data_IF_949740303804
#
_entry.id   IF_949740303804
#
_cell.length_a   1.000
_cell.length_b   1.000
_cell.length_c   1.000
_cell.angle_alpha   90.00
_cell.angle_beta   90.00
_cell.angle_gamma   90.00
#
_symmetry.space_group_name_H-M   'P 1'
#
loop_
_entity.id
_entity.type
_entity.pdbx_description
1 polymer ?
#
# COMPACT_ATOMS: atom_id res chain seq x y z
N UNK A 1 -4.36 -16.27 22.95
CA UNK A 1 -5.26 -16.06 24.26
C UNK A 1 -5.04 -15.54 25.56
N UNK A 2 -5.49 -14.87 26.03
CA UNK A 2 -5.19 -13.91 27.35
C UNK A 2 -5.80 -14.69 28.20
N UNK A 3 -4.69 -15.53 29.32
CA UNK A 3 -5.14 -16.31 30.54
C UNK A 3 -5.52 -15.34 31.68
N UNK A 4 -5.13 -13.73 32.06
CA UNK A 4 -5.77 -13.18 32.88
C UNK A 4 -6.90 -12.28 32.60
N UNK A 5 -7.93 -12.32 34.07
CA UNK A 5 -8.86 -11.97 33.73
C UNK A 5 -9.31 -10.65 33.48
N UNK A 6 -9.55 -9.64 32.44
CA UNK A 6 -9.99 -8.14 32.40
C UNK A 6 -10.93 -7.82 33.67
N UNK A 7 -10.43 -6.69 33.98
CA UNK A 7 -11.18 -6.20 35.07
C UNK A 7 -10.99 -4.65 34.27
N UNK A 8 -12.73 -4.61 33.99
CA UNK A 8 -12.78 -3.16 33.49
C UNK A 8 -14.28 -3.18 33.21
N UNK A 9 -15.39 -2.70 32.71
CA UNK A 9 -16.82 -2.92 32.74
C UNK A 9 -17.01 -2.48 31.12
N UNK A 10 -17.81 -2.92 31.17
CA UNK A 10 -18.45 -2.68 28.61
C UNK A 10 -18.27 -1.01 28.92
N UNK A 11 -18.83 -0.22 30.29
CA UNK A 11 -18.53 1.23 30.51
C UNK A 11 -17.34 1.72 30.00
N UNK A 12 -15.99 0.82 30.94
CA UNK A 12 -15.04 1.58 30.59
C UNK A 12 -14.25 1.39 29.11
N UNK A 13 -14.95 0.44 28.71
CA UNK A 13 -14.81 0.02 27.17
C UNK A 13 -15.20 1.00 26.15
N UNK A 14 -16.41 1.44 26.43
CA UNK A 14 -17.05 2.40 25.57
C UNK A 14 -16.70 3.63 26.13
N UNK A 15 -16.14 4.04 27.26
CA UNK A 15 -15.47 5.29 27.38
C UNK A 15 -14.31 5.51 26.74
N UNK A 16 -13.29 4.74 26.61
CA UNK A 16 -12.36 4.38 25.91
C UNK A 16 -12.25 4.54 24.27
N UNK A 17 -13.59 3.86 24.12
CA UNK A 17 -13.87 4.11 22.23
C UNK A 17 -14.16 5.13 22.12
N UNK A 18 -15.14 6.46 22.50
CA UNK A 18 -15.15 7.79 22.55
C UNK A 18 -14.13 8.52 22.82
N UNK A 19 -13.21 8.23 23.46
CA UNK A 19 -11.94 8.67 23.86
C UNK A 19 -10.99 8.46 22.51
N UNK A 20 -11.17 7.86 22.03
CA UNK A 20 -10.42 7.12 20.36
C UNK A 20 -10.84 7.76 19.17
N UNK A 21 -12.16 7.90 19.53
CA UNK A 21 -12.83 8.81 18.50
C UNK A 21 -12.86 10.08 18.46
N UNK A 22 -13.01 10.76 19.96
CA UNK A 22 -12.65 12.48 19.96
C UNK A 22 -10.89 12.08 19.71
N UNK A 23 -10.20 11.66 19.83
CA UNK A 23 -8.64 11.89 19.64
C UNK A 23 -8.54 11.66 18.04
N UNK A 24 -9.33 10.60 17.00
CA UNK A 24 -8.88 11.12 15.64
C UNK A 24 -10.02 12.10 15.24
N UNK A 25 -10.91 12.58 15.37
CA UNK A 25 -11.93 13.66 15.01
C UNK A 25 -12.13 14.96 15.51
N UNK A 26 -11.14 15.38 16.24
CA UNK A 26 -11.31 16.72 17.25
C UNK A 26 -10.76 17.69 16.57
N UNK A 27 -9.76 17.48 15.71
CA UNK A 27 -8.76 18.51 15.69
C UNK A 27 -8.31 19.23 13.82
N UNK A 28 -8.54 18.12 13.01
CA UNK A 28 -8.10 18.24 11.77
C UNK A 28 -9.36 18.17 10.53
N UNK A 29 -8.96 18.58 9.85
CA UNK A 29 -9.47 18.52 8.62
C UNK A 29 -9.04 17.08 8.27
N UNK A 30 -10.42 16.43 7.55
CA UNK A 30 -10.70 15.12 7.21
C UNK A 30 -9.67 15.16 5.69
N UNK A 31 -8.13 13.95 6.15
CA UNK A 31 -7.64 13.89 5.18
C UNK A 31 -8.47 13.13 3.58
N UNK A 32 -8.12 13.89 2.70
CA UNK A 32 -8.91 13.09 1.69
C UNK A 32 -8.09 11.82 0.99
N UNK A 33 -8.71 11.07 0.84
CA UNK A 33 -8.44 9.65 -0.56
C UNK A 33 -7.51 10.10 -1.77
N UNK A 34 -8.23 10.70 -2.16
CA UNK A 34 -7.40 11.32 -3.52
C UNK A 34 -6.13 11.85 -3.42
N UNK A 35 -5.88 12.47 -1.96
CA UNK A 35 -4.41 12.72 -1.80
C UNK A 35 -3.64 12.34 -1.37
N UNK A 36 -3.90 11.45 -0.90
CA UNK A 36 -3.33 10.01 -0.43
C UNK A 36 -3.14 9.02 -1.62
N UNK A 37 -4.10 8.96 -2.74
CA UNK A 37 -3.72 8.35 -3.86
C UNK A 37 -2.68 9.03 -4.88
N UNK A 38 -2.67 10.07 -4.92
CA UNK A 38 -1.69 11.21 -5.63
C UNK A 38 -0.42 11.01 -4.99
N UNK A 39 -0.13 11.67 -3.52
CA UNK A 39 0.74 11.98 -3.36
C UNK A 39 1.35 10.56 -2.35
N UNK A 40 0.94 9.69 -1.98
CA UNK A 40 1.52 8.67 -1.46
C UNK A 40 1.32 7.21 -2.83
N UNK A 41 1.81 7.52 -3.73
CA UNK A 41 1.48 6.21 -5.04
C UNK A 41 2.50 5.45 -4.76
N UNK A 42 3.76 5.29 -4.39
CA UNK A 42 5.01 4.58 -3.72
C UNK A 42 4.43 3.24 -2.85
N UNK A 43 3.59 4.24 -1.47
CA UNK A 43 2.54 3.15 -0.27
C UNK A 43 1.19 2.42 -1.09
N UNK A 44 0.37 3.18 -2.22
CA UNK A 44 -0.53 2.66 -2.49
C UNK A 44 -0.23 1.41 -3.60
N UNK A 45 0.83 1.51 -4.67
CA UNK A 45 1.72 0.80 -5.02
C UNK A 45 1.88 -0.79 -4.48
N UNK A 46 2.43 -0.34 -3.21
CA UNK A 46 2.79 -1.47 -2.11
C UNK A 46 1.96 -2.12 -2.08
N UNK A 47 1.10 -1.61 -1.17
CA UNK A 47 -0.48 -2.43 -0.57
C UNK A 47 -0.98 -2.86 -1.59
N UNK A 48 -1.43 -2.31 -2.89
CA UNK A 48 -1.89 -3.26 -4.08
C UNK A 48 -0.99 -4.24 -4.37
N UNK A 49 0.23 -4.31 -4.26
CA UNK A 49 1.16 -5.20 -4.68
C UNK A 49 0.93 -6.73 -4.12
N UNK A 50 1.36 -5.98 -2.94
CA UNK A 50 0.99 -7.30 -1.54
C UNK A 50 -0.20 -8.30 -1.26
N UNK A 51 -1.28 -6.94 -1.28
CA UNK A 51 -2.69 -7.72 -1.51
C UNK A 51 -2.81 -8.34 -2.65
N UNK A 52 -2.41 -8.13 -3.89
CA UNK A 52 -2.82 -8.78 -5.21
C UNK A 52 -3.73 -8.06 -5.43
N UNK A 53 -4.21 -6.94 -5.23
CA UNK A 53 -5.65 -6.38 -5.47
C UNK A 53 -5.29 -4.90 -7.30
N UNK A 54 -5.69 -4.81 -7.71
CA UNK A 54 -5.35 -3.30 -8.23
C UNK A 54 -6.61 -2.47 -8.14
N UNK A 55 -6.48 -1.95 -7.10
CA UNK A 55 -7.38 -0.82 -6.94
C UNK A 55 -6.61 0.49 -6.18
N UNK A 56 -6.71 1.40 -6.74
CA UNK A 56 -5.54 2.57 -6.25
C UNK A 56 -6.53 2.90 -5.07
N UNK A 57 -7.65 3.33 -5.68
CA UNK A 57 -8.81 4.19 -4.43
C UNK A 57 -8.96 3.76 -3.29
N UNK A 58 -8.84 1.77 -3.05
CA UNK A 58 -9.14 1.33 -2.12
C UNK A 58 -7.96 1.35 -1.17
N UNK A 59 -7.05 0.76 -2.11
CA UNK A 59 -5.55 1.13 -1.64
C UNK A 59 -5.22 2.26 -0.63
N UNK A 60 -5.86 3.27 -1.27
CA UNK A 60 -5.74 4.84 -0.29
C UNK A 60 -6.63 4.87 0.60
N UNK A 61 -8.07 4.16 0.64
CA UNK A 61 -8.82 4.10 1.71
C UNK A 61 -8.51 3.43 2.76
N UNK A 62 -7.60 2.14 2.54
CA UNK A 62 -7.28 1.32 3.14
C UNK A 62 -5.97 1.94 4.06
N UNK A 63 -5.20 2.57 3.56
CA UNK A 63 -4.39 3.14 4.04
C UNK A 63 -4.63 4.31 5.16
N UNK A 64 -5.83 5.41 4.85
CA UNK A 64 -6.36 6.43 5.51
C UNK A 64 -7.13 5.40 6.64
N UNK A 65 -7.66 4.68 6.37
CA UNK A 65 -8.36 3.26 7.70
C UNK A 65 -6.94 2.76 8.67
N UNK A 66 -6.12 2.31 8.15
CA UNK A 66 -4.80 2.01 8.74
C UNK A 66 -4.17 2.83 9.35
N UNK A 67 -4.26 4.68 9.50
CA UNK A 67 -3.56 5.45 10.23
C UNK A 67 -1.83 5.37 9.18
N UNK A 68 -1.81 4.86 8.10
CA UNK A 68 -0.80 4.46 7.54
C UNK A 68 0.17 3.40 7.83
N UNK A 69 -0.16 2.41 8.14
CA UNK A 69 0.16 1.26 8.70
C UNK A 69 -0.03 0.49 7.16
N UNK A 70 0.46 0.09 6.62
CA UNK A 70 1.16 -0.91 5.54
C UNK A 70 0.99 -2.02 5.70
N UNK A 71 0.97 -2.50 6.72
CA UNK A 71 0.69 -4.28 7.28
C UNK A 71 -0.85 -4.47 7.32
N UNK A 72 -1.74 -3.31 7.89
CA UNK A 72 -2.75 -2.96 8.23
C UNK A 72 -4.20 -2.99 6.67
N UNK A 73 -3.41 -2.29 6.12
CA UNK A 73 -3.61 -1.65 5.06
C UNK A 73 -3.91 -3.02 3.97
N UNK A 74 -2.60 -3.88 4.02
CA UNK A 74 -2.60 -5.07 3.28
C UNK A 74 -3.62 -5.97 3.60
N UNK A 75 -3.78 -5.91 4.91
CA UNK A 75 -4.76 -6.83 5.36
C UNK A 75 -5.90 -6.37 5.30
N UNK A 76 -6.39 -5.46 5.34
CA UNK A 76 -7.74 -4.92 4.87
C UNK A 76 -8.28 -4.94 3.29
N UNK A 77 -6.92 -4.39 2.53
CA UNK A 77 -7.82 -4.76 0.86
C UNK A 77 -7.47 -6.60 0.82
N UNK A 78 -6.39 -7.15 1.27
CA UNK A 78 -6.87 -8.48 1.42
C UNK A 78 -8.28 -9.42 1.66
N UNK A 79 -8.17 -8.54 2.73
CA UNK A 79 -10.32 -8.96 3.65
C UNK A 79 -11.15 -8.53 2.34
N UNK A 80 -10.79 -7.38 1.73
CA UNK A 80 -12.10 -6.72 0.64
C UNK A 80 -11.92 -7.72 -0.50
N UNK A 81 -10.78 -7.90 -1.02
CA UNK A 81 -10.56 -9.06 -2.20
C UNK A 81 -11.03 -10.40 -1.61
N UNK A 82 -11.30 -10.89 -0.72
CA UNK A 82 -11.90 -12.23 -0.47
C UNK A 82 -13.01 -12.23 -0.41
N UNK A 83 -13.95 -10.73 -0.81
CA UNK A 83 -15.57 -10.48 -0.64
C UNK A 83 -15.56 -10.67 -2.13
N UNK A 84 -14.64 -10.69 -2.79
CA UNK A 84 -15.28 -10.43 -4.56
C UNK A 84 -15.38 -11.31 -5.28
N UNK A 85 -16.63 -11.73 -5.94
CA UNK A 85 -16.82 -12.72 -7.23
C UNK A 85 -15.74 -12.34 -7.84
N UNK A 86 -15.30 -13.66 -8.02
CA UNK A 86 -14.47 -14.55 -9.61
C UNK A 86 -15.70 -14.32 -10.58
N UNK A 87 -15.63 -13.56 -11.53
CA UNK A 87 -16.14 -13.18 -12.59
C UNK A 87 -15.53 -13.65 -13.79
N UNK A 88 -14.58 -13.72 -13.72
CA UNK A 88 -14.13 -14.24 -15.41
C UNK A 88 -12.15 -14.48 -15.26
N UNK A 89 -11.82 -15.67 -16.27
CA UNK A 89 -10.39 -15.98 -15.73
C UNK A 89 -9.11 -15.19 -16.79
N UNK A 90 -8.53 -14.76 -16.67
CA UNK A 90 -7.62 -14.34 -17.73
C UNK A 90 -7.37 -15.39 -18.62
N UNK A 91 -7.02 -14.40 -19.99
CA UNK A 91 -6.83 -15.59 -20.99
C UNK A 91 -5.08 -15.23 -20.64
N UNK A 92 -4.52 -16.63 -21.35
CA UNK A 92 -3.28 -16.74 -21.13
C UNK A 92 -2.16 -15.77 -21.58
N UNK A 93 -1.33 -14.59 -21.43
CA UNK A 93 -0.75 -13.39 -22.58
C UNK A 93 0.52 -13.99 -22.83
N UNK A 94 0.88 -13.66 -23.86
CA UNK A 94 2.56 -13.84 -24.61
C UNK A 94 3.39 -12.71 -24.30
N UNK A 95 4.67 -12.88 -23.44
CA UNK A 95 5.16 -12.08 -22.89
C UNK A 95 6.09 -11.75 -24.41
N UNK A 96 6.32 -11.97 -25.49
CA UNK A 96 6.59 -11.64 -26.54
C UNK A 96 5.58 -10.27 -27.02
N UNK A 97 4.55 -10.30 -27.00
CA UNK A 97 3.45 -9.08 -27.20
C UNK A 97 3.93 -8.31 -26.23
N UNK A 98 4.09 -7.89 -25.00
CA UNK A 98 4.57 -7.14 -24.09
C UNK A 98 5.50 -6.34 -24.21
N UNK A 99 5.34 -4.98 -24.41
CA UNK A 99 6.40 -3.78 -24.27
C UNK A 99 7.19 -4.04 -23.21
N UNK A 100 8.90 -4.23 -23.48
CA UNK A 100 9.15 -3.83 -22.46
C UNK A 100 9.44 -2.24 -22.48
N UNK A 101 9.28 -1.84 -21.05
CA UNK A 101 9.59 -0.53 -20.13
C UNK A 101 10.98 -0.50 -20.05
N UNK A 102 11.15 -0.95 -19.19
CA UNK A 102 13.06 -0.99 -18.51
C UNK A 102 13.22 -2.55 -18.22
N UNK A 103 14.99 -2.62 -18.48
CA UNK A 103 15.67 -3.92 -18.06
C UNK A 103 15.97 -3.76 -16.38
N UNK A 104 15.68 -5.19 -16.14
CA UNK A 104 15.71 -5.46 -14.48
C UNK A 104 17.34 -5.88 -14.32
N UNK A 105 18.01 -6.70 -15.38
CA UNK A 105 19.58 -6.49 -15.42
C UNK A 105 19.99 -5.86 -16.72
N UNK A 106 21.45 -5.84 -16.41
CA UNK A 106 22.76 -5.37 -17.27
C UNK A 106 22.63 -6.16 -18.85
N UNK A 107 22.87 -5.65 -19.96
CA UNK A 107 22.78 -6.55 -21.51
C UNK A 107 24.55 -6.44 -21.65
N UNK A 108 25.12 -5.85 -21.13
CA UNK A 108 26.35 -6.09 -21.07
C UNK A 108 27.09 -5.79 -19.78
N UNK A 109 28.35 -6.67 -20.01
CA UNK A 109 28.82 -6.46 -18.45
C UNK A 109 29.71 -4.98 -18.34
N UNK A 110 30.54 -4.17 -19.29
CA UNK A 110 30.98 -3.65 -19.58
C UNK A 110 30.45 -2.69 -20.64
N UNK A 111 30.36 -1.55 -20.32
CA UNK A 111 30.13 -0.06 -21.55
C UNK A 111 31.12 0.76 -21.62
N UNK A 112 31.83 1.00 -22.61
CA UNK A 112 32.66 1.96 -23.13
C UNK A 112 32.03 2.69 -22.97
N UNK A 113 33.48 3.97 -22.32
CA UNK A 113 32.24 5.29 -21.60
C UNK A 113 31.24 5.62 -20.72
N UNK A 114 31.04 4.97 -20.24
CA UNK A 114 30.12 4.64 -19.08
C UNK A 114 28.97 3.70 -19.05
N UNK A 115 27.95 4.37 -18.25
CA UNK A 115 26.05 4.04 -18.24
C UNK A 115 25.82 5.26 -17.71
N UNK A 116 24.90 5.74 -18.85
CA UNK A 116 24.10 7.36 -18.53
C UNK A 116 23.13 6.51 -18.00
N UNK A 117 22.84 6.67 -16.24
CA UNK A 117 21.48 6.82 -15.60
C UNK A 117 20.40 8.15 -15.89
N UNK A 118 19.34 7.48 -16.27
CA UNK A 118 18.39 8.47 -16.32
C UNK A 118 17.27 8.67 -14.76
N UNK A 119 17.15 9.86 -14.53
CA UNK A 119 16.10 9.71 -13.08
C UNK A 119 15.32 9.06 -13.38
N UNK A 120 15.13 8.16 -12.42
CA UNK A 120 14.40 6.96 -11.87
C UNK A 120 13.93 6.91 -10.22
N UNK A 121 12.42 6.39 -9.80
CA UNK A 121 12.46 6.54 -8.35
C UNK A 121 13.45 5.62 -7.62
N UNK A 122 13.74 3.84 -7.96
CA UNK A 122 14.65 3.86 -7.80
C UNK A 122 16.09 3.95 -8.00
N UNK A 123 16.67 4.29 -8.69
CA UNK A 123 17.78 4.94 -8.71
C UNK A 123 18.17 6.34 -8.20
N UNK A 124 17.03 6.99 -7.55
CA UNK A 124 17.37 8.16 -6.50
C UNK A 124 17.30 7.36 -5.12
N UNK A 125 16.56 6.45 -4.70
CA UNK A 125 16.45 5.62 -3.51
C UNK A 125 18.15 5.02 -3.29
N UNK A 126 18.66 4.90 -4.64
CA UNK A 126 20.06 4.30 -4.46
C UNK A 126 21.43 5.60 -4.59
N UNK A 127 21.37 6.22 -5.20
CA UNK A 127 22.06 7.87 -4.53
C UNK A 127 21.85 8.62 -3.46
N UNK A 128 20.61 8.44 -2.26
CA UNK A 128 20.67 8.92 -1.06
C UNK A 128 21.36 7.59 0.03
N UNK A 129 21.55 6.76 -0.39
CA UNK A 129 22.03 5.28 0.47
C UNK A 129 23.56 5.74 0.53
N UNK A 130 24.66 6.26 -0.39
CA UNK A 130 25.62 7.02 -0.58
C UNK A 130 26.14 8.37 0.36
#
# INVERSE_FOLDING_TARGET
>A
MAYVAVSGGQEAIEESIRLLHCMRGSTFKELEVEAIEKKLGLLVDRVMSESGLYAPAYAALALKQAEGSIEEAVFLLRAYRSTLSRNYYTLPASGTEMRAVRRISAAFKDIQGGQILGATYDLSLIHISE
#
